data_IF_995583100387
#
_entry.id   IF_995583100387
#
_cell.length_a   1.000
_cell.length_b   1.000
_cell.length_c   1.000
_cell.angle_alpha   90.00
_cell.angle_beta   90.00
_cell.angle_gamma   90.00
#
_symmetry.space_group_name_H-M   'P 1'
#
loop_
_entity.id
_entity.type
_entity.pdbx_description
1 polymer ?
#
# COMPACT_ATOMS: atom_id res chain seq x y z
N UNK A 1 32.01 -0.16 12.12
CA UNK A 1 30.06 -0.99 11.60
C UNK A 1 30.50 -1.88 12.06
N UNK A 2 29.43 -2.47 13.02
CA UNK A 2 29.30 -3.80 12.76
C UNK A 2 28.36 -4.31 12.31
N UNK A 3 28.36 -5.07 11.46
CA UNK A 3 27.19 -5.68 9.95
C UNK A 3 26.65 -6.96 11.02
N UNK A 4 25.54 -7.13 12.20
CA UNK A 4 25.03 -7.83 11.88
C UNK A 4 24.54 -8.72 11.01
N UNK A 5 25.43 -9.29 10.45
CA UNK A 5 25.04 -10.32 9.24
C UNK A 5 24.07 -11.33 9.24
N UNK A 6 23.34 -11.07 8.56
CA UNK A 6 22.09 -12.69 8.43
C UNK A 6 22.70 -13.56 7.50
N UNK A 7 22.44 -15.01 8.54
CA UNK A 7 22.74 -16.22 7.54
C UNK A 7 21.39 -16.78 7.59
N UNK A 8 21.44 -17.11 6.21
CA UNK A 8 19.93 -17.64 5.79
C UNK A 8 19.68 -19.18 6.24
N UNK A 9 21.14 -20.11 6.46
CA UNK A 9 21.08 -20.88 7.31
C UNK A 9 20.65 -21.24 9.08
N UNK A 10 20.64 -19.98 9.62
CA UNK A 10 20.69 -19.94 11.12
C UNK A 10 19.65 -18.74 11.62
N UNK A 11 19.16 -18.18 10.65
CA UNK A 11 18.33 -16.97 11.23
C UNK A 11 17.02 -17.31 10.22
N UNK A 12 15.49 -16.85 11.01
CA UNK A 12 14.70 -17.00 10.29
C UNK A 12 14.18 -15.70 9.21
N UNK A 13 14.71 -15.95 8.14
CA UNK A 13 14.63 -14.98 6.56
C UNK A 13 12.97 -15.29 6.36
N UNK A 14 12.96 -13.73 5.38
CA UNK A 14 11.89 -14.10 4.70
C UNK A 14 11.90 -12.70 3.80
N UNK A 15 11.11 -13.80 2.25
CA UNK A 15 11.87 -12.73 1.02
C UNK A 15 10.53 -11.32 1.12
N UNK A 16 11.48 -10.13 0.83
CA UNK A 16 10.60 -9.34 1.01
C UNK A 16 10.69 -8.07 -0.58
N UNK A 17 11.09 -8.52 -1.15
CA UNK A 17 11.31 -8.24 -2.65
C UNK A 17 11.93 -9.00 -3.51
N UNK A 18 11.72 -9.02 -4.88
CA UNK A 18 11.70 -10.16 -6.03
C UNK A 18 11.80 -9.12 -7.48
N UNK A 19 13.09 -9.09 -7.67
CA UNK A 19 13.48 -8.08 -8.95
C UNK A 19 15.09 -8.28 -9.39
N UNK A 20 15.31 -7.53 -10.14
CA UNK A 20 16.35 -7.63 -10.67
C UNK A 20 17.15 -6.65 -10.08
N UNK A 21 18.68 -6.72 -10.11
CA UNK A 21 20.20 -6.59 -9.35
C UNK A 21 20.08 -5.02 -8.88
N UNK A 22 19.65 -4.46 -9.75
CA UNK A 22 19.68 -3.03 -9.65
C UNK A 22 18.89 -2.90 -8.62
N UNK A 23 17.48 -2.93 -8.69
CA UNK A 23 16.30 -2.39 -7.85
C UNK A 23 16.75 -3.53 -6.30
N UNK A 24 16.61 -4.78 -6.50
CA UNK A 24 17.30 -5.19 -4.99
C UNK A 24 18.58 -4.48 -3.77
N UNK A 25 19.59 -3.74 -4.99
CA UNK A 25 20.67 -2.96 -4.27
C UNK A 25 19.94 -1.31 -3.79
N UNK A 26 19.23 -0.98 -4.77
CA UNK A 26 18.79 0.57 -3.94
C UNK A 26 17.91 0.12 -2.75
N UNK A 27 17.41 -0.69 -3.13
CA UNK A 27 16.29 -1.29 -1.70
C UNK A 27 17.14 -1.73 -0.52
N UNK A 28 18.01 -2.56 -0.44
CA UNK A 28 18.96 -2.81 0.12
C UNK A 28 20.05 -1.41 0.86
N UNK A 29 20.20 -0.46 -0.04
CA UNK A 29 20.90 0.13 0.54
C UNK A 29 19.81 1.02 1.54
N UNK A 30 18.39 1.59 1.22
CA UNK A 30 17.81 1.49 2.21
C UNK A 30 17.45 1.42 3.45
N UNK A 31 17.58 -0.13 3.84
CA UNK A 31 17.82 -0.85 4.52
C UNK A 31 18.56 -1.04 5.28
N UNK A 32 19.85 -0.53 4.50
CA UNK A 32 21.24 -0.24 5.35
C UNK A 32 21.23 1.06 6.14
N UNK A 33 20.34 2.04 5.16
CA UNK A 33 20.64 3.52 5.78
C UNK A 33 19.57 3.34 7.54
N UNK A 34 18.64 2.52 7.33
CA UNK A 34 17.97 2.41 8.84
C UNK A 34 18.07 1.07 9.54
N UNK A 35 19.30 0.74 9.13
CA UNK A 35 20.39 -0.43 10.18
C UNK A 35 19.08 -1.85 10.33
N UNK A 36 18.82 -2.32 8.95
CA UNK A 36 17.70 -3.69 8.94
C UNK A 36 18.97 -4.40 8.11
N UNK A 37 19.32 -5.11 9.01
CA UNK A 37 19.83 -6.99 8.51
C UNK A 37 19.11 -7.33 7.00
N UNK A 38 19.83 -7.15 6.00
CA UNK A 38 19.36 -7.29 4.61
C UNK A 38 20.36 -8.24 4.10
N UNK A 39 19.79 -9.42 2.74
CA UNK A 39 20.82 -9.59 1.80
C UNK A 39 19.87 -10.00 0.60
N UNK A 40 21.01 -10.35 -0.74
CA UNK A 40 20.48 -10.52 -1.81
C UNK A 40 20.63 -12.09 -1.95
N UNK A 41 19.91 -12.73 -2.07
CA UNK A 41 19.70 -14.28 -2.61
C UNK A 41 19.47 -14.50 -4.00
N UNK A 42 20.48 -15.32 -4.44
CA UNK A 42 20.08 -15.66 -6.48
C UNK A 42 20.11 -17.15 -6.27
N UNK A 43 18.56 -17.50 -5.45
CA UNK A 43 18.16 -18.88 -6.53
C UNK A 43 16.70 -18.95 -5.78
N UNK A 44 15.76 -18.51 -6.85
CA UNK A 44 13.98 -18.99 -6.81
C UNK A 44 14.06 -20.18 -7.54
N UNK A 45 14.06 -21.78 -6.89
CA UNK A 45 14.44 -22.69 -8.02
C UNK A 45 12.65 -22.78 -8.39
N UNK A 46 12.54 -22.03 -10.12
CA UNK A 46 11.64 -21.85 -10.47
C UNK A 46 11.38 -20.62 -11.64
N UNK A 47 12.63 -19.63 -11.19
CA UNK A 47 12.31 -18.13 -11.98
C UNK A 47 13.38 -18.09 -12.52
N UNK A 48 14.12 -19.09 -13.41
CA UNK A 48 15.03 -18.79 -14.19
C UNK A 48 14.14 -18.47 -15.63
N UNK A 49 13.69 -17.46 -15.97
CA UNK A 49 12.97 -16.95 -17.14
C UNK A 49 14.29 -17.31 -18.24
N UNK A 50 13.55 -18.45 -19.49
CA UNK A 50 14.99 -19.14 -19.92
C UNK A 50 15.83 -18.12 -21.25
N UNK A 51 15.23 -16.82 -21.27
CA UNK A 51 15.32 -15.83 -22.31
C UNK A 51 15.56 -14.17 -21.26
N UNK A 52 15.58 -14.28 -19.74
CA UNK A 52 15.62 -13.06 -18.98
C UNK A 52 16.59 -12.72 -18.62
N UNK A 53 16.74 -11.74 -17.97
CA UNK A 53 17.40 -11.14 -16.51
C UNK A 53 17.93 -12.24 -15.40
N UNK A 54 18.76 -12.19 -14.74
CA UNK A 54 18.49 -13.37 -12.97
C UNK A 54 17.52 -12.24 -12.22
N UNK A 55 16.66 -13.00 -11.67
CA UNK A 55 16.17 -12.67 -11.00
C UNK A 55 16.23 -12.80 -9.81
N UNK A 56 16.66 -11.50 -8.72
CA UNK A 56 17.12 -12.28 -7.20
C UNK A 56 16.08 -11.66 -6.75
N UNK A 57 16.36 -12.26 -5.01
CA UNK A 57 15.69 -11.78 -3.74
C UNK A 57 16.40 -10.70 -2.69
N UNK A 58 15.30 -10.00 -2.29
CA UNK A 58 15.58 -9.59 -1.26
C UNK A 58 14.79 -10.10 0.20
N UNK A 59 16.22 -10.32 1.24
CA UNK A 59 15.20 -10.62 2.49
C UNK A 59 16.03 -10.39 3.31
N UNK A 60 15.12 -10.45 4.60
CA UNK A 60 15.56 -10.24 5.72
C UNK A 60 15.07 -10.47 6.87
N UNK A 61 15.20 -10.92 8.02
CA UNK A 61 14.78 -11.34 8.99
C UNK A 61 13.33 -11.07 9.46
N UNK A 62 12.38 -12.47 9.58
CA UNK A 62 10.95 -12.14 9.82
C UNK A 62 10.71 -11.24 11.19
N UNK A 63 11.76 -11.01 12.31
CA UNK A 63 11.46 -10.04 13.48
C UNK A 63 11.22 -8.39 12.40
N UNK A 64 12.20 -8.49 11.83
CA UNK A 64 12.45 -6.99 11.59
C UNK A 64 11.26 -7.03 9.80
N UNK A 65 10.28 -7.56 10.17
CA UNK A 65 9.43 -7.31 9.07
C UNK A 65 7.85 -5.59 9.18
N UNK A 66 7.91 -5.63 10.45
CA UNK A 66 6.82 -4.71 10.70
C UNK A 66 7.75 -3.27 10.41
N UNK A 67 9.07 -3.50 10.41
CA UNK A 67 10.03 -2.17 10.04
C UNK A 67 10.00 -1.61 8.45
N UNK A 68 10.25 -3.12 8.25
CA UNK A 68 10.36 -3.11 6.95
C UNK A 68 9.66 -2.39 6.26
N UNK A 69 8.29 -2.57 6.55
CA UNK A 69 6.98 -2.40 6.08
C UNK A 69 6.90 -0.88 6.34
N UNK A 70 6.99 -0.17 6.98
CA UNK A 70 6.71 0.93 7.83
C UNK A 70 7.71 2.63 6.51
N UNK A 71 9.28 1.54 6.58
CA UNK A 71 10.27 2.16 5.71
C UNK A 71 9.76 2.33 4.31
N UNK A 72 9.28 1.03 3.77
CA UNK A 72 8.89 1.19 2.23
C UNK A 72 7.79 1.60 2.00
N UNK A 73 7.12 2.19 2.56
CA UNK A 73 5.66 2.95 3.01
C UNK A 73 6.06 4.38 3.31
N UNK A 74 6.72 4.64 3.74
CA UNK A 74 7.82 5.78 3.88
C UNK A 74 8.37 6.31 2.14
N UNK A 75 8.67 5.21 1.87
CA UNK A 75 9.77 5.67 0.50
C UNK A 75 8.59 5.51 -0.57
N UNK A 76 7.45 5.03 -0.75
CA UNK A 76 6.34 5.02 -1.63
C UNK A 76 6.24 6.28 -1.86
N UNK A 77 5.63 7.00 -0.19
CA UNK A 77 5.01 8.27 -0.13
C UNK A 77 5.78 9.52 -0.49
N UNK A 78 7.00 8.98 0.03
CA UNK A 78 7.99 10.16 -0.39
C UNK A 78 8.17 10.49 -1.93
N UNK A 79 7.71 9.10 -2.60
CA UNK A 79 8.04 9.43 -4.36
C UNK A 79 6.80 9.45 -4.61
N UNK A 80 6.11 9.41 -4.37
CA UNK A 80 4.34 10.23 -4.85
C UNK A 80 4.27 11.90 -4.56
N UNK A 81 5.02 11.98 -3.86
CA UNK A 81 4.57 13.67 -2.89
C UNK A 81 5.87 14.26 -4.37
N UNK A 82 7.23 13.54 -4.43
CA UNK A 82 7.62 14.25 -5.49
C UNK A 82 7.30 14.46 -6.94
N UNK A 83 6.94 13.32 -6.97
CA UNK A 83 5.94 13.36 -8.56
C UNK A 83 4.34 14.54 -8.55
N UNK A 84 3.97 14.48 -7.36
CA UNK A 84 3.42 15.48 -6.83
C UNK A 84 1.71 14.52 -7.10
N UNK A 85 1.74 13.67 -7.03
CA UNK A 85 0.38 12.75 -6.85
C UNK A 85 -0.40 12.15 -5.79
N UNK A 86 -1.40 13.24 -5.17
CA UNK A 86 -2.04 12.83 -3.56
C UNK A 86 -2.34 11.56 -3.46
N UNK A 87 -1.87 10.76 -2.56
CA UNK A 87 -3.04 9.40 -2.66
C UNK A 87 -4.15 9.66 -2.08
N UNK A 88 -4.72 10.52 -1.70
CA UNK A 88 -5.95 10.69 -1.71
C UNK A 88 -6.48 11.24 -2.54
N UNK A 89 -6.51 11.30 -3.66
CA UNK A 89 -7.34 11.76 -5.00
C UNK A 89 -7.70 10.53 -5.43
N UNK A 90 -9.26 9.70 -5.46
CA UNK A 90 -9.59 8.92 -5.69
C UNK A 90 -9.28 8.50 -7.46
N UNK A 91 -8.44 7.85 -7.70
CA UNK A 91 -8.26 7.42 -8.90
C UNK A 91 -9.77 7.06 -9.49
N UNK A 92 -10.84 6.07 -9.13
CA UNK A 92 -11.75 6.17 -9.46
C UNK A 92 -12.75 6.97 -8.47
N UNK A 93 -13.89 7.49 -9.41
CA UNK A 93 -14.97 7.87 -8.61
C UNK A 93 -15.69 6.92 -8.60
N UNK A 94 -15.87 6.48 -7.52
CA UNK A 94 -16.92 5.40 -7.40
C UNK A 94 -18.37 6.38 -7.30
N UNK A 95 -18.71 7.45 -7.10
CA UNK A 95 -20.01 7.90 -7.12
C UNK A 95 -20.17 7.58 -8.41
N UNK A 96 -19.54 7.81 -9.74
CA UNK A 96 -20.07 7.91 -11.36
C UNK A 96 -21.21 6.51 -11.63
N UNK A 97 -22.30 6.53 -12.44
CA UNK A 97 -22.89 5.38 -12.62
C UNK A 97 -22.47 4.53 -13.67
N UNK A 98 -20.80 4.48 -13.65
CA UNK A 98 -20.42 3.36 -14.11
C UNK A 98 -18.83 3.98 -14.17
N UNK A 99 -17.90 2.80 -13.66
CA UNK A 99 -16.36 2.50 -12.79
C UNK A 99 -15.54 2.00 -13.90
N UNK A 100 -14.86 2.76 -14.75
CA UNK A 100 -13.66 1.52 -14.82
C UNK A 100 -12.66 1.18 -13.85
N UNK A 101 -12.84 0.13 -13.93
CA UNK A 101 -11.49 -0.66 -13.52
C UNK A 101 -9.86 -0.25 -14.00
N UNK A 102 -8.98 0.35 -13.18
CA UNK A 102 -7.57 0.56 -13.56
C UNK A 102 -7.15 -1.17 -13.98
N UNK A 103 -7.01 -2.04 -13.01
CA UNK A 103 -6.31 -2.90 -13.02
C UNK A 103 -6.93 -3.84 -14.41
N UNK A 104 -8.21 -4.10 -14.81
CA UNK A 104 -8.70 -4.52 -15.80
C UNK A 104 -9.15 -4.09 -17.28
N UNK A 105 -9.81 -3.13 -16.89
CA UNK A 105 -10.40 -1.72 -17.53
C UNK A 105 -12.13 -2.42 -17.75
N UNK A 106 -12.53 -2.88 -17.56
CA UNK A 106 -14.14 -3.28 -17.03
C UNK A 106 -14.44 -2.29 -16.66
N UNK A 107 -15.75 -1.89 -17.14
CA UNK A 107 -16.88 -1.01 -17.19
C UNK A 107 -17.55 -1.80 -16.29
N UNK A 108 -17.75 -1.63 -14.60
CA UNK A 108 -17.95 -2.25 -14.16
C UNK A 108 -19.48 -0.87 -13.34
N UNK A 109 -20.58 -1.63 -13.06
CA UNK A 109 -21.88 -0.85 -12.64
C UNK A 109 -21.59 -0.68 -10.97
N UNK A 110 -20.96 -1.52 -10.16
CA UNK A 110 -20.95 -1.38 -8.78
C UNK A 110 -19.84 -2.29 -8.55
N UNK A 111 -18.87 -1.91 -7.41
CA UNK A 111 -18.03 -3.15 -6.29
C UNK A 111 -18.71 -3.64 -5.76
N UNK A 112 -17.99 -4.89 -5.37
CA UNK A 112 -18.51 -5.99 -4.61
C UNK A 112 -18.53 -5.32 -2.75
N UNK A 113 -19.44 -6.33 -2.05
CA UNK A 113 -19.20 -5.58 -0.65
C UNK A 113 -18.21 -4.95 -0.16
N UNK A 114 -17.15 -6.04 -0.30
CA UNK A 114 -15.78 -5.79 0.03
C UNK A 114 -14.90 -4.58 -0.63
N UNK A 115 -15.45 -3.90 -1.33
CA UNK A 115 -14.77 -2.63 -2.41
C UNK A 115 -13.98 -3.33 -3.66
N UNK A 116 -14.20 -4.64 -3.50
CA UNK A 116 -13.22 -5.12 -5.01
C UNK A 116 -14.29 -5.17 -6.52
N UNK A 117 -13.40 -5.27 -7.29
CA UNK A 117 -13.65 -4.85 -8.69
C UNK A 117 -14.00 -6.35 -9.04
N UNK A 118 -15.61 -6.73 -9.27
CA UNK A 118 -15.82 -8.26 -9.69
C UNK A 118 -15.36 -8.97 -10.42
N UNK A 119 -14.32 -8.12 -11.72
CA UNK A 119 -13.64 -9.07 -13.14
C UNK A 119 -12.51 -9.41 -12.35
N UNK A 120 -11.52 -8.58 -11.65
CA UNK A 120 -10.13 -9.22 -11.28
C UNK A 120 -9.96 -8.82 -9.59
N UNK A 121 -11.03 -9.07 -9.20
CA UNK A 121 -10.87 -8.50 -7.08
C UNK A 121 -9.52 -7.38 -6.98
N UNK A 122 -9.54 -6.59 -7.87
CA UNK A 122 -8.33 -5.15 -7.54
C UNK A 122 -9.28 -4.39 -6.46
N UNK A 123 -8.99 -4.29 -5.10
CA UNK A 123 -9.49 -3.12 -4.13
C UNK A 123 -9.74 -1.90 -4.75
N UNK A 124 -10.54 -1.51 -5.10
CA UNK A 124 -10.88 0.10 -5.46
C UNK A 124 -11.84 1.12 -4.13
N UNK A 125 -11.80 0.69 -3.26
CA UNK A 125 -12.22 0.92 -1.95
C UNK A 125 -14.03 0.98 -1.97
N UNK A 126 -14.41 2.23 -1.05
CA UNK A 126 -16.03 1.71 -0.81
C UNK A 126 -16.85 3.20 -1.74
N UNK A 127 -18.14 3.10 -1.81
CA UNK A 127 -18.69 4.36 -2.32
C UNK A 127 -18.71 5.01 -0.69
N UNK A 128 -19.00 6.42 -1.01
CA UNK A 128 -19.04 7.07 0.66
C UNK A 128 -20.87 6.87 0.39
N UNK A 129 -21.10 6.32 1.71
CA UNK A 129 -22.74 6.68 2.31
C UNK A 129 -22.50 7.59 2.41
N UNK A 130 -23.67 8.40 1.84
CA UNK A 130 -24.46 10.08 1.81
C UNK A 130 -24.83 9.84 3.30
N UNK A 131 -24.09 10.54 3.99
CA UNK A 131 -24.46 11.15 5.56
C UNK A 131 -25.08 12.13 4.97
N UNK A 132 -26.37 11.95 5.20
CA UNK A 132 -27.38 12.70 5.46
C UNK A 132 -27.62 13.15 6.73
N UNK A 133 -26.92 14.37 7.06
CA UNK A 133 -26.68 15.54 8.37
C UNK A 133 -28.14 15.93 8.27
N UNK A 134 -28.98 15.13 8.68
CA UNK A 134 -30.61 15.35 9.09
C UNK A 134 -30.45 16.63 10.72
N UNK A 135 -29.81 17.73 10.29
CA UNK A 135 -29.71 18.80 11.36
C UNK A 135 -31.05 19.28 11.46
N UNK A 136 -31.59 18.44 12.32
CA UNK A 136 -33.05 18.79 13.06
C UNK A 136 -32.78 19.88 13.74
N UNK A 137 -32.56 21.31 13.54
CA UNK A 137 -32.56 22.66 14.12
C UNK A 137 -33.85 22.46 15.20
N UNK A 138 -34.35 22.09 16.48
CA UNK A 138 -35.20 22.28 17.26
C UNK A 138 -34.58 23.71 18.28
N UNK A 139 -34.91 24.85 17.31
CA UNK A 139 -34.80 25.88 17.72
C UNK A 139 -35.76 25.75 19.25
N UNK A 140 -35.27 25.67 20.56
CA UNK A 140 -35.83 26.03 21.83
C UNK A 140 -36.08 27.25 21.83
N UNK A 141 -37.56 28.23 21.53
CA UNK A 141 -37.87 28.93 21.75
C UNK A 141 -37.52 29.61 23.28
N UNK A 142 -36.49 30.25 23.92
CA UNK A 142 -36.91 30.91 24.88
C UNK A 142 -37.63 32.52 25.09
N UNK A 143 -38.91 32.46 25.07
CA UNK A 143 -39.47 33.53 25.76
C UNK A 143 -39.69 33.77 26.81
N UNK A 144 -39.05 34.48 27.21
CA UNK A 144 -38.67 35.59 29.02
C UNK A 144 -40.13 36.26 28.77
N UNK A 145 -41.04 36.10 30.29
CA UNK A 145 -42.10 36.90 30.42
C UNK A 145 -41.72 37.62 31.74
N UNK A 146 -41.28 38.60 32.08
CA UNK A 146 -41.20 39.26 33.02
C UNK A 146 -42.05 40.53 32.48
N UNK A 147 -42.78 41.06 33.64
CA UNK A 147 -43.41 42.20 34.00
C UNK A 147 -44.66 42.54 32.93
N UNK A 148 -46.09 42.60 33.56
CA UNK A 148 -46.37 43.90 34.10
C UNK A 148 -47.42 43.92 34.96
#
# INVERSE_FOLDING_TARGET
MNYDEIDPEEDDVVTVFVGDLHNCRERLAILADENIPSLIAGDVEGMISEYGPPVLTLQVRREDMEDVVEIFEEVWQETLDLEGLDVDEAIVDLSSDSIVCPGCQSVIDEVTADGECPECSLYLGFPEESSSDDDSDTDEAYFDDEEY
#
